data_IF_550559908786
#
_entry.id   IF_550559908786
#
_cell.length_a   1.000
_cell.length_b   1.000
_cell.length_c   1.000
_cell.angle_alpha   90.00
_cell.angle_beta   90.00
_cell.angle_gamma   90.00
#
_symmetry.space_group_name_H-M   'P 1'
#
loop_
_entity.id
_entity.type
_entity.pdbx_description
1 polymer ?
#
# COMPACT_ATOMS: atom_id res chain seq x y z
N UNK A 1 9.66 -10.98 8.64
CA UNK A 1 9.08 -10.48 7.78
C UNK A 1 10.37 -10.48 6.56
N UNK A 2 10.92 -9.06 7.21
CA UNK A 2 11.52 -8.14 6.60
C UNK A 2 13.09 -9.15 6.27
N UNK A 3 13.88 -10.16 7.35
CA UNK A 3 14.42 -11.01 6.87
C UNK A 3 14.37 -11.78 5.69
N UNK A 4 12.89 -12.56 5.63
CA UNK A 4 13.05 -13.49 4.65
C UNK A 4 12.82 -13.07 3.05
N UNK A 5 12.11 -11.64 2.83
CA UNK A 5 12.33 -11.00 1.33
C UNK A 5 13.47 -10.37 1.18
N UNK A 6 13.93 -9.84 2.25
CA UNK A 6 15.51 -9.16 1.77
C UNK A 6 16.66 -10.39 0.77
N UNK A 7 16.39 -11.93 2.00
CA UNK A 7 17.58 -13.05 2.07
C UNK A 7 17.13 -13.31 0.27
N UNK A 8 15.41 -13.28 0.16
CA UNK A 8 14.80 -14.24 -1.48
C UNK A 8 14.96 -13.36 -2.43
N UNK A 9 15.14 -11.76 -2.26
CA UNK A 9 15.22 -11.23 -3.31
C UNK A 9 16.45 -10.05 -4.05
N UNK A 10 17.73 -10.35 -3.26
CA UNK A 10 18.95 -10.08 -3.38
C UNK A 10 19.22 -9.40 -4.55
N UNK A 11 18.67 -8.06 -4.74
CA UNK A 11 19.24 -6.71 -5.58
C UNK A 11 18.36 -6.37 -6.87
N UNK A 12 16.93 -7.57 -6.29
CA UNK A 12 15.94 -7.48 -7.45
C UNK A 12 14.69 -6.96 -7.02
N UNK A 13 14.94 -5.22 -6.28
CA UNK A 13 13.68 -4.50 -6.21
C UNK A 13 12.52 -4.20 -6.80
N UNK A 14 12.67 -4.31 -8.23
CA UNK A 14 11.32 -4.70 -8.83
C UNK A 14 10.61 -6.00 -8.49
N UNK A 15 11.50 -6.90 -8.25
CA UNK A 15 10.58 -8.41 -8.02
C UNK A 15 10.12 -8.47 -6.70
N UNK A 16 11.01 -7.94 -5.72
CA UNK A 16 10.35 -7.67 -4.20
C UNK A 16 9.44 -6.83 -4.37
N UNK A 17 9.39 -5.69 -4.76
CA UNK A 17 8.12 -4.63 -5.25
C UNK A 17 6.80 -5.59 -5.28
N UNK A 18 6.90 -5.83 -6.77
CA UNK A 18 5.91 -6.96 -7.52
C UNK A 18 5.10 -8.01 -6.01
N UNK A 19 6.05 -8.20 -5.27
CA UNK A 19 5.62 -9.39 -4.44
C UNK A 19 5.35 -8.68 -3.10
N UNK A 20 5.60 -7.86 -2.63
CA UNK A 20 4.61 -7.07 -1.57
C UNK A 20 3.57 -6.26 -1.70
N UNK A 21 3.48 -5.28 -3.07
CA UNK A 21 2.50 -4.87 -3.15
C UNK A 21 1.04 -5.39 -3.75
N UNK A 22 1.44 -7.06 -4.02
CA UNK A 22 0.19 -7.44 -4.30
C UNK A 22 -0.53 -7.88 -2.76
N UNK A 23 0.52 -7.73 -1.68
CA UNK A 23 0.03 -8.73 -0.24
C UNK A 23 -0.48 -7.26 0.36
N UNK A 24 0.14 -5.80 0.07
CA UNK A 24 0.11 -4.32 0.64
C UNK A 24 -1.52 -3.73 0.25
N UNK A 25 -1.68 -4.48 -0.74
CA UNK A 25 -3.36 -3.47 -1.45
C UNK A 25 -4.40 -4.60 -0.49
N UNK A 26 -4.30 -5.59 0.33
CA UNK A 26 -5.40 -6.44 0.90
C UNK A 26 -5.90 -5.81 2.23
N UNK A 27 -5.15 -5.36 3.33
CA UNK A 27 -5.64 -5.11 4.29
C UNK A 27 -6.60 -3.33 4.35
N UNK A 28 -6.49 -2.55 3.39
CA UNK A 28 -7.44 -2.21 3.03
C UNK A 28 -8.38 -2.21 2.48
N UNK A 29 -8.27 -3.09 1.47
CA UNK A 29 -9.67 -3.54 0.99
C UNK A 29 -10.45 -4.25 2.22
N UNK A 30 -9.91 -5.17 3.31
CA UNK A 30 -10.45 -6.13 4.28
C UNK A 30 -11.32 -5.34 5.17
N UNK A 31 -10.35 -4.17 5.45
CA UNK A 31 -10.51 -3.06 6.50
C UNK A 31 -12.29 -1.81 5.68
N UNK A 32 -11.85 -1.74 4.91
CA UNK A 32 -12.91 -1.21 4.12
C UNK A 32 -14.12 -1.83 4.10
N UNK A 33 -14.27 -3.38 3.11
CA UNK A 33 -15.35 -4.15 3.53
C UNK A 33 -15.50 -4.58 4.97
N UNK A 34 -15.31 -4.50 5.83
CA UNK A 34 -15.67 -5.04 7.03
C UNK A 34 -16.16 -3.87 7.83
N UNK A 35 -15.68 -2.75 7.39
CA UNK A 35 -16.50 -1.17 8.21
C UNK A 35 -17.77 -0.98 7.13
N UNK A 36 -18.02 -1.32 5.74
CA UNK A 36 -19.15 -0.98 4.91
C UNK A 36 -19.77 -2.05 5.65
N UNK A 37 -19.64 -3.25 5.66
CA UNK A 37 -20.67 -3.98 6.63
C UNK A 37 -21.22 -3.83 8.00
N UNK A 38 -19.99 -3.27 8.72
CA UNK A 38 -20.23 -3.07 10.09
C UNK A 38 -21.51 -1.65 9.57
N UNK A 39 -21.46 -0.34 8.63
CA UNK A 39 -22.18 0.76 8.73
C UNK A 39 -23.21 0.31 8.21
N UNK A 40 -23.76 -0.61 7.20
CA UNK A 40 -25.04 -1.29 6.87
C UNK A 40 -25.87 -1.34 8.17
N UNK A 41 -25.28 -2.73 8.36
CA UNK A 41 -25.73 -3.23 9.38
C UNK A 41 -26.32 -2.98 10.75
N UNK A 42 -25.89 -1.80 10.67
CA UNK A 42 -26.09 -0.42 12.44
C UNK A 42 -26.93 0.64 11.66
N UNK A 43 -26.80 0.95 10.52
CA UNK A 43 -27.60 1.92 9.93
C UNK A 43 -26.89 3.28 10.37
N UNK A 44 -25.72 3.33 10.15
CA UNK A 44 -24.81 4.91 10.71
C UNK A 44 -23.95 4.61 9.63
N UNK A 45 -23.25 6.49 9.49
CA UNK A 45 -22.69 6.30 8.96
C UNK A 45 -21.06 5.94 9.21
N UNK A 46 -20.32 5.93 8.44
CA UNK A 46 -18.35 5.32 8.48
C UNK A 46 -17.63 6.82 8.80
N UNK A 47 -17.96 8.19 8.57
CA UNK A 47 -17.18 9.38 8.83
C UNK A 47 -15.93 9.26 7.90
N UNK A 48 -15.92 8.69 6.93
CA UNK A 48 -15.19 8.56 5.83
C UNK A 48 -13.81 7.49 5.69
N UNK A 49 -13.82 6.65 6.44
CA UNK A 49 -13.04 5.41 6.61
C UNK A 49 -12.71 3.96 5.75
N UNK A 50 -14.18 4.09 5.35
CA UNK A 50 -14.15 3.37 4.00
C UNK A 50 -13.84 3.45 2.84
N UNK A 51 -13.95 5.14 2.89
CA UNK A 51 -13.40 5.74 1.44
C UNK A 51 -11.94 5.48 1.34
N UNK A 52 -11.35 6.04 2.37
CA UNK A 52 -9.41 5.91 2.56
C UNK A 52 -9.36 4.95 2.51
N UNK A 53 -9.68 3.57 3.14
CA UNK A 53 -9.48 2.53 3.30
C UNK A 53 -9.13 2.01 1.63
N UNK A 54 -10.49 2.00 1.45
CA UNK A 54 -10.51 1.85 -0.41
C UNK A 54 -9.59 2.22 -1.43
N UNK A 55 -9.36 3.85 -1.17
CA UNK A 55 -8.51 4.66 -1.37
C UNK A 55 -7.04 3.87 -1.56
N UNK A 56 -6.89 3.31 0.02
CA UNK A 56 -5.25 3.02 -0.29
C UNK A 56 -5.50 1.58 -0.62
N UNK A 57 -6.46 0.74 -0.93
CA UNK A 57 -6.19 -0.30 -1.15
C UNK A 57 -5.74 -0.08 -3.32
N UNK A 58 -6.95 0.52 -3.63
CA UNK A 58 -6.35 1.63 -4.72
C UNK A 58 -4.54 2.07 -5.09
N UNK A 59 -4.34 2.78 -4.18
CA UNK A 59 -2.87 2.94 -4.46
C UNK A 59 -2.42 2.30 -4.79
N UNK A 60 -2.11 0.96 -3.48
CA UNK A 60 -1.30 0.04 -3.21
C UNK A 60 -1.15 -0.75 -4.98
N UNK A 61 -2.81 -1.14 -5.47
CA UNK A 61 -2.76 -2.26 -6.67
C UNK A 61 -2.09 -1.40 -7.85
N UNK A 62 -2.09 0.18 -7.79
CA UNK A 62 -1.63 1.32 -8.37
C UNK A 62 -0.26 0.97 -8.53
N UNK A 63 0.60 0.99 -7.39
CA UNK A 63 2.15 0.69 -7.25
C UNK A 63 2.24 -1.01 -7.81
N UNK A 64 1.71 -1.54 -7.47
CA UNK A 64 2.12 -3.08 -8.23
C UNK A 64 1.88 -3.05 -9.79
N UNK A 65 1.01 -2.23 -10.92
CA UNK A 65 0.65 -2.29 -11.80
C UNK A 65 1.95 -1.43 -12.54
N UNK A 66 2.20 -0.68 -11.72
CA UNK A 66 3.53 -0.05 -12.25
C UNK A 66 5.01 -0.82 -11.97
N UNK A 67 4.96 -1.02 -11.25
CA UNK A 67 6.00 -2.24 -11.12
C UNK A 67 6.33 -3.45 -12.02
N UNK A 68 4.69 -3.96 -12.61
CA UNK A 68 4.53 -4.92 -13.33
C UNK A 68 5.24 -4.84 -14.36
N UNK A 69 4.98 -2.75 -15.18
CA UNK A 69 5.16 -2.42 -16.30
C UNK A 69 6.93 -2.49 -16.32
N UNK A 70 7.07 -2.43 -15.38
CA UNK A 70 9.00 -2.86 -15.24
C UNK A 70 10.03 -4.34 -15.20
N UNK A 71 9.06 -4.93 -14.48
CA UNK A 71 9.13 -6.17 -14.07
C UNK A 71 7.88 -7.24 -14.11
N UNK A 72 8.26 -8.25 -15.12
CA UNK A 72 7.04 -9.13 -15.48
C UNK A 72 7.48 -10.19 -14.64
N UNK A 73 6.19 -10.70 -13.37
CA UNK A 73 6.68 -11.83 -12.94
C UNK A 73 6.48 -13.23 -13.82
N UNK A 74 7.12 -14.83 -13.17
CA UNK A 74 7.27 -15.82 -13.98
C UNK A 74 5.67 -16.71 -13.70
N UNK A 75 5.80 -17.73 -13.90
CA UNK A 75 4.50 -18.69 -13.30
C UNK A 75 4.48 -19.11 -11.81
N UNK A 76 6.07 -19.15 -11.77
CA UNK A 76 6.52 -19.71 -9.91
C UNK A 76 5.96 -18.45 -9.66
N UNK A 77 6.21 -16.97 -9.31
CA UNK A 77 6.59 -15.86 -8.56
C UNK A 77 4.46 -15.60 -8.25
N UNK A 78 3.91 -15.75 -9.83
CA UNK A 78 2.56 -16.29 -9.73
C UNK A 78 1.86 -16.86 -8.81
N UNK A 79 2.30 -18.29 -8.91
CA UNK A 79 2.24 -19.24 -7.68
C UNK A 79 2.32 -18.88 -6.51
N UNK A 80 3.24 -18.69 -5.91
CA UNK A 80 3.87 -17.84 -4.51
C UNK A 80 2.87 -16.78 -4.21
N UNK A 81 2.34 -15.76 -5.41
CA UNK A 81 1.50 -14.60 -5.11
C UNK A 81 0.17 -14.95 -4.32
N UNK A 82 -0.67 -16.02 -5.02
CA UNK A 82 -1.57 -16.52 -4.95
C UNK A 82 -1.36 -17.12 -3.71
N UNK A 83 -0.50 -17.81 -3.27
CA UNK A 83 -0.32 -18.72 -1.67
C UNK A 83 -0.39 -17.67 -0.68
N UNK A 84 0.94 -16.63 -1.02
CA UNK A 84 0.77 -15.05 -0.08
C UNK A 84 -0.43 -15.16 -0.20
N UNK A 85 -1.42 -14.49 -1.05
CA UNK A 85 -2.66 -13.85 -0.65
C UNK A 85 -3.80 -14.55 0.14
N UNK A 86 -3.88 -15.78 -0.29
CA UNK A 86 -4.40 -16.67 0.47
C UNK A 86 -4.70 -17.07 2.01
N UNK A 87 -3.21 -16.97 2.27
CA UNK A 87 -2.89 -16.95 3.35
C UNK A 87 -3.36 -15.98 4.09
N UNK A 88 -2.91 -15.03 3.94
CA UNK A 88 -2.62 -13.10 4.56
C UNK A 88 -4.07 -12.62 4.40
N UNK A 89 -4.89 -12.98 3.24
CA UNK A 89 -6.15 -12.47 3.32
C UNK A 89 -7.30 -12.98 4.67
N UNK A 90 -7.25 -14.83 4.84
CA UNK A 90 -7.34 -14.94 5.57
C UNK A 90 -6.93 -14.32 7.20
N UNK A 91 -5.84 -14.78 7.41
CA UNK A 91 -5.50 -14.37 9.02
C UNK A 91 -5.86 -12.69 8.96
N UNK A 92 -5.28 -11.78 8.32
CA UNK A 92 -5.35 -10.54 8.29
C UNK A 92 -7.21 -10.10 8.46
N UNK A 93 -8.14 -10.82 7.62
CA UNK A 93 -9.59 -10.69 7.75
C UNK A 93 -10.51 -11.34 9.67
N UNK A 94 -9.66 -12.77 9.78
CA UNK A 94 -9.46 -12.56 11.36
C UNK A 94 -8.63 -11.72 12.01
N UNK A 95 -7.92 -11.26 12.08
CA UNK A 95 -7.36 -10.23 12.86
C UNK A 95 -8.25 -8.89 13.20
N UNK A 96 -8.65 -8.76 11.67
CA UNK A 96 -9.41 -7.14 11.55
C UNK A 96 -10.62 -7.33 12.66
N UNK A 97 -11.30 -8.55 12.20
CA UNK A 97 -12.57 -8.69 12.97
C UNK A 97 -12.85 -8.60 13.97
N UNK A 98 -11.53 -9.70 14.97
CA UNK A 98 -11.34 -10.05 15.79
C UNK A 98 -10.68 -8.24 16.64
N UNK A 99 -9.54 -7.65 16.01
CA UNK A 99 -8.73 -6.79 16.79
C UNK A 99 -8.57 -5.53 15.77
N UNK A 100 -9.45 -4.96 15.45
CA UNK A 100 -9.35 -3.53 14.21
C UNK A 100 -7.98 -2.82 14.28
N UNK A 101 -7.92 -2.41 15.93
CA UNK A 101 -6.81 -1.68 16.26
C UNK A 101 -5.68 -2.53 16.08
N UNK A 102 -5.14 -3.63 16.30
CA UNK A 102 -3.88 -4.37 16.55
C UNK A 102 -3.69 -4.43 14.47
N UNK A 103 -4.75 -4.63 13.89
CA UNK A 103 -4.84 -4.84 12.34
C UNK A 103 -3.60 -2.97 11.41
N UNK A 104 -4.79 -2.18 12.33
CA UNK A 104 -4.13 -1.27 11.71
C UNK A 104 -2.92 -0.83 12.18
N UNK A 105 -2.16 -1.14 13.42
CA UNK A 105 -1.00 -0.69 13.80
C UNK A 105 0.07 -1.31 13.15
N UNK A 106 -0.66 -2.42 13.12
CA UNK A 106 0.33 -3.78 11.99
C UNK A 106 0.52 -2.89 10.65
N UNK A 107 -0.21 -2.40 10.24
CA UNK A 107 -0.14 -1.61 8.68
C UNK A 107 0.50 -0.77 8.68
N UNK A 108 0.46 -0.10 10.04
CA UNK A 108 1.38 0.93 10.00
C UNK A 108 2.84 0.80 9.99
N UNK A 109 3.02 -0.02 10.59
CA UNK A 109 4.49 -0.88 10.97
C UNK A 109 4.85 -1.49 9.44
N UNK A 110 4.36 -1.83 8.69
CA UNK A 110 4.44 -2.70 7.23
C UNK A 110 4.50 -1.20 6.84
N UNK A 111 4.16 -0.23 6.70
CA UNK A 111 4.24 1.27 5.74
C UNK A 111 6.07 2.19 6.69
N UNK A 112 6.01 1.72 7.62
CA UNK A 112 7.16 2.35 7.98
C UNK A 112 8.06 1.40 7.06
N UNK A 113 8.28 0.55 7.17
CA UNK A 113 8.94 -0.31 6.65
C UNK A 113 9.46 -0.39 5.32
N UNK A 114 7.93 -0.10 4.28
CA UNK A 114 8.30 0.03 3.00
C UNK A 114 8.65 1.66 3.13
N UNK A 115 8.46 2.51 3.70
CA UNK A 115 9.37 4.01 3.46
C UNK A 115 10.35 3.80 3.32
N UNK A 116 11.61 2.82 4.63
CA UNK A 116 12.64 3.04 4.61
C UNK A 116 12.83 2.27 3.39
N UNK A 117 12.41 0.77 2.90
CA UNK A 117 12.22 0.23 1.62
C UNK A 117 13.10 1.26 0.18
N UNK A 118 11.88 1.59 0.11
CA UNK A 118 11.97 2.91 -1.11
C UNK A 118 13.59 4.09 -0.95
N UNK A 119 13.11 4.28 0.35
CA UNK A 119 14.63 5.41 0.33
C UNK A 119 15.94 4.88 0.18
N UNK A 120 16.09 3.33 0.54
CA UNK A 120 17.19 2.63 0.20
C UNK A 120 16.94 2.95 -1.24
N UNK A 121 15.98 2.12 -2.16
CA UNK A 121 16.41 1.97 -3.13
C UNK A 121 16.29 3.60 -4.20
N UNK A 122 15.87 4.60 -3.44
CA UNK A 122 15.89 5.28 -4.00
C UNK A 122 17.89 6.21 -4.24
N UNK A 123 18.35 5.23 -3.00
CA UNK A 123 20.06 5.56 -3.23
C UNK A 123 20.87 5.09 -3.53
N UNK A 124 20.20 3.39 -4.18
CA UNK A 124 20.95 2.79 -5.35
C UNK A 124 20.41 2.91 -6.25
N UNK A 125 19.52 3.92 -6.90
CA UNK A 125 19.33 4.85 -8.41
C UNK A 125 20.46 5.84 -7.89
N UNK A 126 20.54 6.42 -7.33
CA UNK A 126 21.17 8.23 -7.22
C UNK A 126 22.66 7.69 -6.74
N UNK A 127 23.14 6.46 -6.60
CA UNK A 127 24.17 6.23 -6.89
C UNK A 127 24.47 5.23 -7.81
N UNK A 128 23.96 5.37 -9.28
CA UNK A 128 23.92 4.22 -9.97
C UNK A 128 24.07 3.03 -9.81
N UNK A 129 24.26 2.10 -8.75
CA UNK A 129 24.05 0.91 -8.96
C UNK A 129 22.81 0.30 -9.38
N UNK A 130 21.46 1.20 -9.46
CA UNK A 130 20.39 0.99 -10.02
C UNK A 130 20.44 1.31 -11.72
N UNK A 131 19.81 1.31 -12.24
CA UNK A 131 19.56 2.00 -13.88
C UNK A 131 18.16 2.33 -13.23
N UNK A 132 18.09 4.27 -13.49
CA UNK A 132 16.93 5.10 -13.84
C UNK A 132 16.28 4.96 -15.72
N UNK A 133 15.71 4.25 -15.59
CA UNK A 133 14.65 4.44 -16.86
C UNK A 133 13.33 5.61 -17.17
N UNK A 134 13.09 5.34 -17.94
CA UNK A 134 12.01 6.56 -18.08
C UNK A 134 10.70 5.56 -17.13
N UNK A 135 9.94 6.92 -16.68
CA UNK A 135 9.33 6.09 -15.49
C UNK A 135 7.34 5.40 -17.13
N UNK A 136 6.91 4.29 -16.46
CA UNK A 136 6.13 4.02 -16.95
C UNK A 136 4.85 4.76 -17.10
N UNK A 137 3.97 4.96 -18.36
CA UNK A 137 3.24 5.61 -18.40
C UNK A 137 2.00 5.74 -17.73
N UNK A 138 1.25 4.23 -17.06
CA UNK A 138 0.90 4.25 -16.50
C UNK A 138 0.74 5.28 -14.96
N UNK A 139 1.78 5.11 -14.21
CA UNK A 139 3.10 6.12 -13.64
C UNK A 139 2.63 6.97 -13.54
N UNK A 140 3.01 7.83 -14.95
CA UNK A 140 3.11 9.31 -15.15
C UNK A 140 1.60 9.87 -15.15
N UNK A 141 0.78 8.74 -15.58
CA UNK A 141 -0.59 9.42 -15.69
C UNK A 141 -1.17 8.92 -14.58
N UNK A 142 -1.26 8.51 -13.51
CA UNK A 142 -1.81 8.44 -11.94
C UNK A 142 -1.15 9.49 -10.91
N UNK A 143 0.03 9.54 -11.37
CA UNK A 143 0.74 10.43 -10.32
C UNK A 143 0.76 11.90 -10.72
N UNK A 144 0.66 11.66 -12.39
CA UNK A 144 0.64 12.85 -13.03
C UNK A 144 2.21 13.84 -13.48
N UNK A 145 2.80 12.70 -13.39
CA UNK A 145 4.24 13.33 -13.65
C UNK A 145 4.45 14.15 -14.85
N UNK A 146 5.60 14.74 -14.96
CA UNK A 146 6.06 15.43 -16.09
C UNK A 146 6.29 13.70 -17.36
N UNK A 147 6.26 14.07 -18.61
CA UNK A 147 6.09 13.38 -19.40
C UNK A 147 8.00 13.01 -19.51
N UNK A 148 8.86 13.41 -19.04
CA UNK A 148 10.37 13.14 -19.15
C UNK A 148 10.99 12.55 -17.64
N UNK A 149 9.84 12.12 -17.23
CA UNK A 149 9.89 11.57 -15.54
C UNK A 149 10.52 10.29 -15.73
N UNK A 150 11.30 9.54 -14.60
CA UNK A 150 12.22 8.80 -14.47
C UNK A 150 11.37 7.35 -12.97
N UNK A 151 12.37 6.61 -13.30
CA UNK A 151 11.63 5.57 -12.12
C UNK A 151 11.97 5.97 -10.66
N UNK A 152 13.02 7.06 -10.95
CA UNK A 152 13.41 7.50 -9.50
C UNK A 152 12.04 8.33 -8.85
N UNK A 153 11.76 9.06 -9.79
CA UNK A 153 10.52 10.15 -9.69
C UNK A 153 8.85 9.45 -9.30
N UNK A 154 8.51 7.86 -10.18
CA UNK A 154 7.75 7.02 -9.38
C UNK A 154 8.54 6.74 -7.66
N UNK A 155 9.69 6.42 -7.41
CA UNK A 155 9.49 5.86 -6.54
C UNK A 155 10.13 6.90 -5.16
N UNK A 156 9.80 8.27 -5.67
CA UNK A 156 9.49 9.36 -4.25
C UNK A 156 7.88 9.93 -4.87
N UNK A 157 7.49 9.46 -5.61
CA UNK A 157 5.72 9.72 -5.41
C UNK A 157 5.31 8.23 -4.31
N UNK A 158 5.38 7.16 -4.78
CA UNK A 158 5.23 5.69 -3.82
C UNK A 158 5.50 6.08 -2.98
N UNK A 159 7.01 6.16 -2.43
CA UNK A 159 7.63 6.90 -0.77
C UNK A 159 6.43 7.56 -0.62
N UNK A 160 5.70 8.40 -1.16
CA UNK A 160 4.81 10.02 -0.18
C UNK A 160 3.52 9.05 -0.14
N UNK A 161 3.32 8.22 -0.56
CA UNK A 161 1.89 7.55 -0.25
C UNK A 161 2.23 6.50 0.57
N UNK A 162 3.24 5.66 0.61
CA UNK A 162 3.75 4.67 1.89
C UNK A 162 3.85 5.36 3.68
N UNK A 163 4.42 6.81 2.92
CA UNK A 163 4.29 7.84 4.46
C UNK A 163 2.77 8.45 4.79
N UNK A 164 1.97 8.83 3.81
CA UNK A 164 0.91 8.73 4.13
C UNK A 164 -0.06 7.54 4.92
N UNK A 165 -0.24 6.30 4.16
CA UNK A 165 -0.27 5.42 4.85
C UNK A 165 -0.12 5.26 5.89
N UNK A 166 1.17 4.76 6.21
CA UNK A 166 1.62 5.18 7.52
C UNK A 166 0.70 5.76 8.34
N UNK A 167 0.49 7.07 8.69
CA UNK A 167 0.13 8.17 9.23
C UNK A 167 -1.55 8.06 9.58
N UNK A 168 -1.74 7.59 8.65
CA UNK A 168 -3.40 7.47 8.22
C UNK A 168 -3.08 5.82 9.24
N UNK A 169 -2.78 4.78 9.12
CA UNK A 169 -3.30 3.66 10.10
C UNK A 169 -2.51 3.81 11.17
N UNK A 170 -1.70 4.48 11.88
CA UNK A 170 -1.22 5.01 13.12
C UNK A 170 -2.54 5.95 13.44
N UNK A 171 -3.06 6.74 12.66
CA UNK A 171 -3.84 7.42 13.39
C UNK A 171 -5.51 7.05 13.82
N UNK A 172 -5.19 5.51 13.03
CA UNK A 172 -7.04 4.90 12.93
C UNK A 172 -6.67 4.01 13.96
N UNK A 173 -5.63 3.23 14.33
CA UNK A 173 -5.18 2.38 15.66
C UNK A 173 -5.26 3.17 16.80
N UNK A 174 -5.32 4.56 16.76
CA UNK A 174 -5.27 5.76 18.19
C UNK A 174 -6.75 6.44 18.20
N UNK A 175 -7.59 6.42 17.59
CA UNK A 175 -9.31 7.02 17.21
C UNK A 175 -9.80 5.80 17.63
N UNK A 176 -9.58 4.31 17.60
CA UNK A 176 -9.71 3.19 17.74
C UNK A 176 -9.74 2.57 19.56
N UNK A 177 -8.45 3.65 19.86
CA UNK A 177 -7.76 3.17 21.58
C UNK A 177 -9.28 4.72 22.02
N UNK A 178 -8.81 5.58 21.53
CA UNK A 178 -9.67 6.83 22.33
C UNK A 178 -11.07 7.03 22.35
N UNK A 179 -11.79 6.51 21.55
CA UNK A 179 -13.14 6.29 21.32
C UNK A 179 -13.30 7.48 20.47
N UNK A 180 -13.08 7.84 19.50
CA UNK A 180 -13.02 9.06 18.55
C UNK A 180 -14.84 9.83 18.68
N UNK A 181 -15.25 10.96 18.99
CA UNK A 181 -16.04 11.41 18.54
C UNK A 181 -16.43 11.44 17.59
N UNK A 182 -18.03 11.18 17.09
CA UNK A 182 -18.54 10.88 16.01
C UNK A 182 -19.04 12.26 15.54
N UNK A 183 -18.87 12.35 14.17
CA UNK A 183 -18.55 13.86 13.35
C UNK A 183 -16.96 13.95 12.95
N UNK A 184 -15.93 13.76 13.47
CA UNK A 184 -15.37 14.79 13.16
C UNK A 184 -14.25 13.62 11.38
N UNK A 185 -13.76 15.10 11.07
CA UNK A 185 -12.82 14.25 9.73
C UNK A 185 -12.02 13.54 10.21
N UNK A 186 -11.73 12.13 8.96
CA UNK A 186 -10.74 11.28 8.94
C UNK A 186 -9.34 11.80 8.83
N UNK A 187 -8.34 11.75 9.52
CA UNK A 187 -6.60 12.47 8.82
C UNK A 187 -6.87 12.05 7.65
N UNK A 188 -6.37 13.11 6.37
CA UNK A 188 -6.37 12.85 5.66
C UNK A 188 -4.94 12.21 4.71
N UNK A 189 -6.01 10.77 4.03
CA UNK A 189 -4.62 10.40 3.17
C UNK A 189 -4.18 11.12 2.41
N UNK A 190 -2.87 10.33 1.91
CA UNK A 190 -2.38 10.68 0.42
C UNK A 190 -3.33 11.08 -1.05
N UNK A 191 -3.50 12.63 -1.24
CA UNK A 191 -4.13 12.93 -2.08
C UNK A 191 -4.40 12.10 -3.44
N UNK A 192 -4.87 10.78 -3.96
CA UNK A 192 -5.04 10.40 -5.00
C UNK A 192 -5.47 11.13 -6.35
N UNK A 193 -5.05 10.90 -7.12
CA UNK A 193 -4.93 12.35 -8.57
C UNK A 193 -6.84 11.09 -8.21
N UNK A 194 -7.93 11.86 -8.43
CA UNK A 194 -9.22 11.21 -9.53
C UNK A 194 -8.75 10.85 -10.70
N UNK A 195 -8.69 10.11 -10.50
CA UNK A 195 -7.95 9.26 -12.31
C UNK A 195 -9.49 9.67 -12.96
N UNK A 196 -9.22 10.71 -13.72
CA UNK A 196 -10.58 11.23 -14.71
C UNK A 196 -11.08 10.04 -15.60
N UNK A 197 -11.30 9.01 -15.86
CA UNK A 197 -12.06 8.56 -16.94
C UNK A 197 -12.26 9.44 -18.11
#
# INVERSE_FOLDING_TARGET
MRWFADTFFRKRYGHRAVVLETVAAVPGMVGGMLNHLKSLRRMRDDDGWIRTLLEEAENERMHLMTFIAVAKPNWFERGLIILAQGLFFNAFFVLYLVHPRTAHRLVGYFEEEAVVSYTAYLAEIDSGRMPNPPAPQIAIDYWNLPATATLRDVVIAVRADEAGHRDVNHAFADDLKNERPQGEPVADGPATSPLKR
#
